data_IF_187251252008
#
_entry.id   IF_187251252008
#
_cell.length_a   1.000
_cell.length_b   1.000
_cell.length_c   1.000
_cell.angle_alpha   90.00
_cell.angle_beta   90.00
_cell.angle_gamma   90.00
#
_symmetry.space_group_name_H-M   'P 1'
#
loop_
_entity.id
_entity.type
_entity.pdbx_description
1 polymer ?
#
# COMPACT_ATOMS: atom_id res chain seq x y z
N UNK A 1 -31.17 -27.17 4.25
CA UNK A 1 -31.12 -25.76 3.47
C UNK A 1 -29.82 -25.57 3.62
N UNK A 2 -29.35 -25.81 2.86
CA UNK A 2 -27.77 -25.68 2.10
C UNK A 2 -27.39 -23.88 1.95
N UNK A 3 -25.98 -23.86 2.13
CA UNK A 3 -25.51 -22.46 1.67
C UNK A 3 -25.28 -22.41 0.54
N UNK A 4 -25.66 -21.50 0.11
CA UNK A 4 -26.05 -20.74 -1.99
C UNK A 4 -25.00 -19.22 -1.58
N UNK A 5 -24.48 -19.50 -2.93
CA UNK A 5 -23.39 -19.10 -3.19
C UNK A 5 -23.62 -18.25 -4.62
N UNK A 6 -23.86 -16.76 -4.57
CA UNK A 6 -24.12 -16.12 -5.78
C UNK A 6 -22.57 -15.20 -5.83
N UNK A 7 -22.22 -15.28 -7.77
CA UNK A 7 -20.90 -14.51 -8.08
C UNK A 7 -22.14 -13.14 -8.68
N UNK A 8 -21.89 -11.81 -8.25
CA UNK A 8 -22.39 -10.74 -9.09
C UNK A 8 -21.01 -10.05 -9.21
N UNK A 9 -21.09 -9.85 -10.88
CA UNK A 9 -20.42 -9.21 -11.64
C UNK A 9 -20.55 -8.04 -13.01
N UNK A 10 -20.26 -7.58 -13.11
CA UNK A 10 -20.91 -6.44 -14.65
C UNK A 10 -22.69 -6.42 -14.58
N UNK A 11 -22.93 -6.01 -13.50
CA UNK A 11 -24.53 -6.32 -13.58
C UNK A 11 -25.14 -7.42 -13.77
N UNK A 12 -24.68 -8.51 -13.64
CA UNK A 12 -25.02 -10.18 -13.77
C UNK A 12 -24.92 -10.66 -12.50
N UNK A 13 -25.73 -11.84 -11.95
CA UNK A 13 -25.69 -13.24 -11.39
C UNK A 13 -25.73 -14.04 -11.49
N UNK A 14 -24.75 -14.81 -10.76
CA UNK A 14 -24.62 -16.25 -11.56
C UNK A 14 -24.58 -17.23 -10.40
N UNK A 15 -25.09 -18.55 -10.39
CA UNK A 15 -25.02 -19.09 -9.32
C UNK A 15 -23.87 -19.95 -9.29
N UNK A 16 -23.08 -20.14 -8.03
CA UNK A 16 -21.80 -21.00 -7.91
C UNK A 16 -22.04 -22.30 -8.23
N UNK A 17 -21.29 -22.77 -8.81
CA UNK A 17 -21.39 -24.34 -8.41
C UNK A 17 -20.60 -24.82 -7.53
N UNK A 18 -19.76 -24.24 -7.08
CA UNK A 18 -18.73 -25.52 -6.58
C UNK A 18 -17.21 -23.95 -6.27
N UNK A 19 -17.03 -24.28 -4.42
CA UNK A 19 -15.51 -23.65 -4.24
C UNK A 19 -14.52 -24.51 -4.33
N UNK A 20 -13.69 -23.98 -5.18
CA UNK A 20 -12.47 -24.46 -5.63
C UNK A 20 -11.49 -24.58 -4.62
N UNK A 21 -11.42 -22.85 -3.93
CA UNK A 21 -10.51 -23.06 -2.96
C UNK A 21 -10.78 -21.40 -2.20
N UNK A 22 -11.11 -21.43 -0.69
CA UNK A 22 -11.03 -19.96 -0.14
C UNK A 22 -9.85 -19.82 0.74
N UNK A 23 -9.56 -18.99 0.61
CA UNK A 23 -8.40 -18.23 2.07
C UNK A 23 -8.53 -16.71 2.37
N UNK A 24 -8.95 -16.99 3.35
CA UNK A 24 -9.81 -15.43 4.46
C UNK A 24 -8.22 -15.97 5.84
N UNK A 25 -7.86 -14.65 6.15
CA UNK A 25 -7.26 -15.19 7.43
C UNK A 25 -6.95 -13.40 7.81
N UNK A 26 -6.77 -13.02 9.12
CA UNK A 26 -6.26 -11.65 9.64
C UNK A 26 -5.20 -11.05 8.74
N UNK A 27 -5.02 -9.73 8.49
CA UNK A 27 -3.82 -9.16 7.86
C UNK A 27 -3.10 -9.96 6.62
N UNK A 28 -4.46 -10.93 6.20
CA UNK A 28 -3.81 -11.49 5.19
C UNK A 28 -5.21 -11.18 3.68
N UNK A 29 -4.72 -10.63 2.61
CA UNK A 29 -5.88 -10.78 1.93
C UNK A 29 -6.63 -11.62 1.42
N UNK A 30 -7.79 -11.69 1.44
CA UNK A 30 -8.78 -13.02 1.03
C UNK A 30 -8.33 -13.52 -0.48
N UNK A 31 -8.92 -14.93 -0.93
CA UNK A 31 -8.70 -15.35 -2.36
C UNK A 31 -9.87 -16.43 -2.18
N UNK A 32 -10.55 -16.23 -3.00
CA UNK A 32 -11.60 -17.32 -3.74
C UNK A 32 -12.00 -17.65 -5.21
N UNK A 33 -10.99 -19.20 -5.54
CA UNK A 33 -11.61 -19.56 -6.25
C UNK A 33 -12.67 -20.75 -6.68
N UNK A 34 -13.77 -20.00 -7.74
CA UNK A 34 -14.96 -20.63 -7.68
C UNK A 34 -15.22 -21.11 -9.30
N UNK A 35 -16.19 -21.79 -9.27
CA UNK A 35 -16.87 -22.43 -10.54
C UNK A 35 -18.51 -21.57 -10.57
N UNK A 36 -18.82 -21.07 -11.46
CA UNK A 36 -19.93 -20.85 -12.24
C UNK A 36 -20.23 -21.33 -13.50
N UNK A 37 -21.75 -21.36 -14.03
CA UNK A 37 -22.02 -21.40 -15.10
C UNK A 37 -23.50 -20.17 -15.48
N UNK A 38 -23.23 -20.13 -17.29
CA UNK A 38 -23.79 -19.62 -17.77
C UNK A 38 -24.54 -19.88 -19.12
N UNK A 39 -25.58 -19.30 -19.07
CA UNK A 39 -26.70 -20.12 -20.66
C UNK A 39 -25.75 -19.03 -22.12
N UNK A 40 -24.78 -17.81 -21.30
CA UNK A 40 -24.37 -17.05 -22.97
C UNK A 40 -23.11 -17.24 -22.77
N UNK A 41 -22.30 -17.01 -23.95
CA UNK A 41 -21.27 -16.86 -23.84
C UNK A 41 -20.28 -15.89 -23.35
N UNK A 42 -20.01 -15.85 -22.63
CA UNK A 42 -19.22 -14.41 -21.71
C UNK A 42 -18.26 -14.13 -22.12
N UNK A 43 -17.58 -12.95 -22.09
CA UNK A 43 -16.24 -12.48 -22.72
C UNK A 43 -15.42 -12.07 -21.59
N UNK A 44 -14.47 -13.57 -21.09
CA UNK A 44 -14.20 -13.09 -19.68
C UNK A 44 -12.62 -11.90 -19.75
N UNK A 45 -12.11 -11.23 -20.68
CA UNK A 45 -11.15 -10.85 -20.52
C UNK A 45 -12.00 -9.30 -20.54
N UNK A 46 -13.10 -8.98 -20.65
CA UNK A 46 -13.86 -7.62 -20.41
C UNK A 46 -14.31 -7.29 -19.03
N UNK A 47 -14.03 -9.01 -17.52
CA UNK A 47 -14.16 -9.32 -16.90
C UNK A 47 -13.01 -9.38 -15.50
N UNK A 48 -11.71 -9.63 -16.28
CA UNK A 48 -9.91 -9.15 -15.37
C UNK A 48 -10.32 -7.50 -14.80
N UNK A 49 -9.84 -7.29 -13.49
CA UNK A 49 -10.02 -6.25 -12.81
C UNK A 49 -11.71 -5.72 -12.71
N UNK A 50 -12.53 -6.07 -12.93
CA UNK A 50 -13.91 -5.61 -13.36
C UNK A 50 -13.92 -6.28 -11.33
N UNK A 51 -14.51 -4.86 -10.78
CA UNK A 51 -15.28 -5.52 -9.55
C UNK A 51 -16.28 -6.38 -9.12
N UNK A 52 -16.49 -7.31 -8.11
CA UNK A 52 -17.14 -8.60 -8.17
C UNK A 52 -17.36 -8.69 -6.76
N UNK A 53 -19.05 -9.39 -6.02
CA UNK A 53 -19.08 -9.20 -5.13
C UNK A 53 -20.23 -10.77 -5.05
N UNK A 54 -19.06 -11.79 -4.27
CA UNK A 54 -19.76 -13.20 -3.69
C UNK A 54 -20.69 -13.18 -2.88
N UNK A 55 -21.48 -13.30 -2.81
CA UNK A 55 -23.07 -13.27 -1.48
C UNK A 55 -23.28 -14.96 -1.16
N UNK A 56 -23.07 -14.81 -0.10
CA UNK A 56 -23.08 -16.24 0.64
C UNK A 56 -23.98 -15.99 1.38
N UNK A 57 -25.73 -16.94 1.20
CA UNK A 57 -26.76 -16.81 1.76
C UNK A 57 -26.52 -18.02 2.58
N UNK A 58 -26.89 -17.95 4.08
CA UNK A 58 -26.45 -19.14 4.80
C UNK A 58 -27.99 -19.70 5.19
N UNK A 59 -28.52 -20.26 6.37
CA UNK A 59 -29.61 -21.30 6.57
C UNK A 59 -30.41 -19.82 7.25
N UNK A 60 -31.57 -19.71 7.44
CA UNK A 60 -32.60 -18.09 7.61
C UNK A 60 -32.25 -16.92 7.13
N UNK A 61 -31.60 -17.20 5.57
CA UNK A 61 -31.76 -16.22 4.66
C UNK A 61 -30.78 -14.65 4.94
N UNK A 62 -29.66 -15.22 6.07
CA UNK A 62 -28.48 -14.32 6.43
C UNK A 62 -27.19 -14.18 5.28
N UNK A 63 -27.65 -13.02 4.80
CA UNK A 63 -26.63 -12.82 3.58
C UNK A 63 -25.16 -12.36 4.29
N UNK A 64 -24.16 -13.11 3.98
CA UNK A 64 -22.84 -12.54 3.95
C UNK A 64 -22.29 -11.93 2.52
N UNK A 65 -21.54 -10.49 2.33
CA UNK A 65 -21.27 -9.76 1.19
C UNK A 65 -19.94 -10.34 1.45
N UNK A 66 -19.06 -10.27 -0.12
CA UNK A 66 -17.37 -10.35 -0.13
C UNK A 66 -17.55 -9.78 -1.08
N UNK A 67 -16.80 -8.51 -1.11
CA UNK A 67 -16.18 -7.25 -2.48
C UNK A 67 -15.23 -8.00 -2.82
N UNK A 68 -14.65 -7.68 -4.03
CA UNK A 68 -13.77 -7.86 -4.40
C UNK A 68 -13.34 -7.66 -6.15
N UNK A 69 -12.29 -8.03 -6.26
CA UNK A 69 -12.01 -7.86 -7.62
C UNK A 69 -11.78 -9.11 -8.63
N UNK A 70 -11.98 -9.42 -10.20
CA UNK A 70 -11.76 -11.03 -10.33
C UNK A 70 -10.28 -10.50 -11.03
N UNK A 71 -9.54 -11.39 -10.46
CA UNK A 71 -7.84 -11.27 -10.66
C UNK A 71 -7.96 -12.30 -11.92
N UNK A 72 -8.59 -13.64 -12.13
CA UNK A 72 -8.42 -14.80 -13.16
C UNK A 72 -10.02 -15.09 -13.27
N UNK A 73 -10.07 -15.44 -14.80
CA UNK A 73 -11.40 -16.45 -15.32
C UNK A 73 -10.70 -17.43 -16.53
N UNK A 74 -11.27 -18.25 -16.80
CA UNK A 74 -11.38 -19.56 -17.89
C UNK A 74 -12.29 -19.79 -17.83
N UNK A 75 -12.92 -20.47 -19.22
CA UNK A 75 -13.63 -21.56 -19.63
C UNK A 75 -13.70 -22.74 -19.23
N UNK A 76 -13.64 -23.86 -18.88
CA UNK A 76 -13.95 -24.74 -18.53
C UNK A 76 -14.60 -26.44 -19.44
N UNK A 77 -15.56 -24.94 -20.37
CA UNK A 77 -16.24 -26.48 -21.32
C UNK A 77 -17.49 -26.11 -21.30
N UNK A 78 -18.12 -26.98 -21.66
CA UNK A 78 -19.84 -26.62 -22.45
C UNK A 78 -20.70 -27.76 -21.00
N UNK A 79 -21.31 -28.00 -20.57
CA UNK A 79 -22.18 -28.74 -19.99
C UNK A 79 -22.82 -30.32 -20.77
N UNK A 80 -22.73 -31.35 -20.16
CA UNK A 80 -22.99 -32.18 -21.16
C UNK A 80 -24.57 -31.94 -21.65
N UNK A 81 -25.36 -31.31 -21.22
CA UNK A 81 -26.47 -30.99 -22.18
C UNK A 81 -26.55 -29.82 -23.11
N UNK A 82 -25.32 -29.56 -22.94
CA UNK A 82 -25.05 -28.51 -24.60
C UNK A 82 -25.38 -27.10 -23.89
N UNK A 83 -25.88 -27.08 -22.52
CA UNK A 83 -27.14 -25.71 -22.53
C UNK A 83 -26.19 -24.49 -21.74
N UNK A 84 -24.76 -24.94 -21.09
CA UNK A 84 -24.44 -24.43 -19.98
C UNK A 84 -22.86 -24.39 -20.76
N UNK A 85 -21.91 -23.10 -20.75
CA UNK A 85 -21.16 -23.03 -20.27
C UNK A 85 -20.56 -22.64 -18.84
N UNK A 86 -19.40 -24.06 -18.43
CA UNK A 86 -18.84 -23.81 -17.40
C UNK A 86 -17.68 -23.08 -16.80
N UNK A 87 -17.27 -21.85 -16.12
CA UNK A 87 -16.16 -20.91 -16.23
C UNK A 87 -15.83 -21.24 -14.82
N UNK A 88 -14.34 -20.92 -14.50
CA UNK A 88 -13.82 -20.84 -13.18
C UNK A 88 -13.60 -19.09 -13.04
N UNK A 89 -13.50 -18.39 -11.58
CA UNK A 89 -13.05 -17.29 -11.61
C UNK A 89 -12.42 -17.30 -10.48
N UNK A 90 -11.30 -16.43 -10.05
CA UNK A 90 -10.85 -16.26 -8.69
C UNK A 90 -11.43 -14.50 -8.34
N UNK A 91 -12.04 -14.53 -7.49
CA UNK A 91 -12.19 -13.77 -7.14
C UNK A 91 -11.05 -13.08 -5.74
N UNK A 92 -10.29 -11.79 -5.68
CA UNK A 92 -9.32 -11.50 -5.24
C UNK A 92 -9.56 -10.14 -4.22
N UNK A 93 -8.92 -10.46 -2.79
CA UNK A 93 -8.87 -8.72 -1.85
C UNK A 93 -8.49 -7.34 -3.12
N UNK A 94 -8.73 -6.19 -2.74
CA UNK A 94 -8.47 -4.97 -3.16
C UNK A 94 -7.50 -4.72 -2.97
N UNK A 95 -6.82 -5.63 -1.82
CA UNK A 95 -5.20 -5.40 -1.01
C UNK A 95 -4.75 -6.48 -1.81
N UNK A 96 -4.74 -7.42 -2.74
CA UNK A 96 -3.72 -8.11 -3.84
C UNK A 96 -3.69 -7.39 -4.58
N UNK A 97 -4.61 -6.09 -5.09
CA UNK A 97 -3.93 -5.10 -6.56
C UNK A 97 -2.81 -4.37 -5.94
N UNK A 98 -2.79 -4.00 -4.43
CA UNK A 98 -1.74 -2.73 -3.99
C UNK A 98 -0.61 -3.80 -3.86
N UNK A 99 -0.75 -5.18 -3.67
CA UNK A 99 0.66 -6.13 -3.97
C UNK A 99 1.65 -5.83 -5.21
N UNK A 100 0.55 -5.67 -6.22
CA UNK A 100 1.11 -5.64 -7.41
C UNK A 100 1.97 -4.37 -7.50
N UNK A 101 2.25 -3.36 -6.84
CA UNK A 101 2.87 -1.78 -6.91
C UNK A 101 3.93 -1.71 -5.63
N UNK A 102 5.04 -1.30 -6.38
CA UNK A 102 6.37 -1.39 -5.52
C UNK A 102 6.99 -0.06 -5.90
N UNK A 103 7.06 0.79 -4.51
CA UNK A 103 7.96 2.14 -4.85
C UNK A 103 8.63 2.56 -3.59
N UNK A 104 9.60 3.51 -3.70
CA UNK A 104 10.62 3.98 -2.82
C UNK A 104 10.56 5.12 -2.53
N UNK A 105 10.01 5.32 -1.00
CA UNK A 105 9.76 7.00 -0.66
C UNK A 105 10.68 6.96 1.16
N UNK A 106 10.90 8.12 1.42
CA UNK A 106 10.93 8.21 2.77
C UNK A 106 10.38 9.57 3.16
N UNK A 107 9.64 8.93 4.65
CA UNK A 107 8.69 9.34 5.17
C UNK A 107 9.30 10.66 6.51
N UNK A 108 9.18 11.64 6.32
CA UNK A 108 9.50 12.80 7.55
C UNK A 108 8.63 12.94 8.52
N UNK A 109 9.29 13.22 9.74
CA UNK A 109 7.91 14.00 10.69
C UNK A 109 6.47 13.47 10.84
N UNK A 110 6.25 12.53 10.03
CA UNK A 110 5.02 11.67 9.90
C UNK A 110 4.91 10.44 10.66
N UNK A 111 3.43 10.18 11.09
CA UNK A 111 3.23 9.13 11.89
C UNK A 111 2.95 8.16 11.12
N UNK A 112 2.98 6.72 11.17
CA UNK A 112 2.81 5.14 10.74
C UNK A 112 1.28 5.35 10.33
N UNK A 113 -0.10 5.80 11.41
CA UNK A 113 -1.36 6.56 10.45
C UNK A 113 -1.13 6.96 9.56
N UNK A 114 -0.37 8.05 9.47
CA UNK A 114 -0.32 9.20 8.58
C UNK A 114 0.18 8.56 7.19
N UNK A 115 1.50 7.74 7.04
CA UNK A 115 2.16 7.40 5.89
C UNK A 115 0.92 6.58 5.53
N UNK A 116 0.51 5.43 6.59
CA UNK A 116 -0.64 4.26 5.52
C UNK A 116 -1.68 4.74 4.80
N UNK A 117 -2.18 6.05 5.37
CA UNK A 117 -3.23 6.83 4.95
C UNK A 117 -2.93 7.57 3.60
N UNK A 118 -1.87 7.96 3.84
CA UNK A 118 -0.97 8.81 2.44
C UNK A 118 -1.26 7.48 1.04
N UNK A 119 -0.47 6.37 1.79
CA UNK A 119 0.00 5.35 0.35
C UNK A 119 -1.14 4.66 -0.21
N UNK A 120 -2.24 4.53 0.70
CA UNK A 120 -4.06 3.74 0.30
C UNK A 120 -4.50 4.94 -0.04
N UNK A 121 -4.46 6.51 0.06
CA UNK A 121 -5.13 7.31 -0.91
C UNK A 121 -4.08 7.60 -2.32
N UNK A 122 -3.70 7.78 -2.21
CA UNK A 122 -2.28 7.73 -3.60
C UNK A 122 -2.54 6.22 -4.58
N UNK A 123 -3.36 5.30 -4.01
CA UNK A 123 -3.48 4.32 -4.67
C UNK A 123 -5.12 4.12 -4.78
N UNK A 124 -5.41 5.82 -5.17
CA UNK A 124 -7.26 5.66 -5.44
C UNK A 124 -7.71 4.74 -3.99
N UNK A 125 -7.56 4.80 -2.67
CA UNK A 125 -8.76 4.28 -1.22
C UNK A 125 -8.82 5.25 -0.95
N UNK A 126 -10.30 5.31 -0.76
CA UNK A 126 -11.01 6.19 0.12
C UNK A 126 -11.29 5.68 1.40
N UNK A 127 -11.15 6.56 2.55
CA UNK A 127 -11.41 5.94 4.01
C UNK A 127 -12.83 6.25 3.88
N UNK A 128 -13.33 5.20 5.17
CA UNK A 128 -14.63 4.25 5.19
C UNK A 128 -15.52 4.24 4.81
N UNK A 129 -14.97 4.12 2.87
CA UNK A 129 -15.19 3.22 1.55
C UNK A 129 -14.85 2.14 1.66
N UNK A 130 -13.11 2.16 1.60
CA UNK A 130 -11.96 0.71 1.39
C UNK A 130 -11.55 0.92 2.64
N UNK A 131 -10.90 1.15 3.80
CA UNK A 131 -10.53 1.27 4.49
C UNK A 131 -11.05 2.34 5.93
N UNK A 132 -10.88 1.97 7.32
CA UNK A 132 -11.22 2.86 8.25
C UNK A 132 -10.07 2.84 9.92
N UNK A 133 -10.10 3.87 9.96
CA UNK A 133 -8.66 3.29 11.45
C UNK A 133 -9.39 3.06 12.69
N UNK A 134 -9.46 2.28 13.01
CA UNK A 134 -9.61 2.08 14.41
C UNK A 134 -8.49 1.63 15.24
N UNK A 135 -8.24 2.97 15.84
CA UNK A 135 -6.70 2.65 16.58
C UNK A 135 -7.20 2.64 18.27
N UNK A 136 -6.30 1.74 18.87
CA UNK A 136 -6.81 1.77 20.78
C UNK A 136 -6.27 2.46 21.53
N UNK A 137 -4.52 3.23 20.96
CA UNK A 137 -3.71 3.99 21.12
C UNK A 137 -3.08 4.88 20.28
N UNK A 138 -2.38 6.25 20.20
CA UNK A 138 -1.89 6.77 19.19
C UNK A 138 -0.14 6.33 19.18
N UNK A 139 -0.10 6.42 17.51
CA UNK A 139 1.20 6.16 17.27
C UNK A 139 2.03 7.11 17.05
N UNK A 140 3.33 7.17 17.57
CA UNK A 140 4.81 8.07 17.63
C UNK A 140 4.69 8.25 15.75
N UNK A 141 5.75 9.56 16.10
CA UNK A 141 6.03 10.21 14.68
C UNK A 141 6.91 9.16 14.03
N UNK A 142 7.40 8.75 12.81
CA UNK A 142 8.50 8.06 12.33
C UNK A 142 9.82 9.28 12.34
N UNK A 143 10.76 9.09 12.75
CA UNK A 143 11.94 9.67 12.77
C UNK A 143 11.61 11.17 13.05
N UNK A 144 11.96 11.56 14.30
CA UNK A 144 11.85 12.57 15.13
C UNK A 144 13.61 13.15 13.54
N UNK A 145 13.39 14.18 13.35
CA UNK A 145 14.25 14.89 12.98
C UNK A 145 15.10 15.19 14.08
N UNK A 146 16.60 15.21 13.64
CA UNK A 146 17.93 15.67 14.34
C UNK A 146 17.31 16.89 14.67
N UNK A 147 16.78 17.16 16.48
CA UNK A 147 16.52 18.65 17.00
C UNK A 147 17.47 19.51 16.19
N UNK A 148 17.10 20.92 16.16
CA UNK A 148 17.90 21.75 15.59
C UNK A 148 19.11 22.01 16.24
N UNK A 149 20.13 21.52 15.73
CA UNK A 149 21.27 21.61 17.07
C UNK A 149 21.75 23.08 17.27
N UNK A 150 20.99 23.52 18.06
CA UNK A 150 20.84 24.66 18.81
C UNK A 150 22.29 25.29 18.76
N UNK A 151 22.71 26.38 18.27
CA UNK A 151 24.08 26.60 18.22
C UNK A 151 24.68 26.67 19.53
N UNK A 152 25.98 26.01 19.75
CA UNK A 152 26.19 25.07 20.78
C UNK A 152 26.71 26.61 21.59
N UNK A 153 26.25 26.77 22.54
CA UNK A 153 26.45 28.15 23.11
C UNK A 153 28.41 28.60 22.84
N UNK A 154 28.88 29.78 22.65
CA UNK A 154 30.75 29.90 22.42
C UNK A 154 31.25 29.91 23.52
N UNK A 155 30.52 29.38 24.85
CA UNK A 155 31.13 29.54 25.92
C UNK A 155 32.15 28.33 26.64
N UNK A 156 32.17 27.41 25.59
CA UNK A 156 33.15 26.16 25.61
C UNK A 156 34.32 26.90 25.62
N UNK A 157 34.98 28.44 26.38
CA UNK A 157 35.58 28.34 26.72
C UNK A 157 36.08 28.47 28.09
N UNK A 158 36.53 27.16 28.39
CA UNK A 158 37.36 26.61 29.51
C UNK A 158 38.57 26.64 29.43
N UNK A 159 39.74 27.51 29.19
CA UNK A 159 40.76 26.70 29.07
C UNK A 159 41.24 25.70 30.63
N UNK A 160 41.65 24.67 30.21
CA UNK A 160 42.19 23.59 31.07
C UNK A 160 43.63 24.16 30.69
N UNK A 161 44.64 24.91 31.44
CA UNK A 161 45.99 25.17 31.90
C UNK A 161 45.78 24.07 32.96
N UNK A 162 46.84 22.60 32.26
CA UNK A 162 48.03 22.57 33.13
C UNK A 162 48.64 21.36 32.21
N UNK A 163 49.52 21.79 31.61
CA UNK A 163 50.63 20.53 30.98
C UNK A 163 51.76 20.98 29.92
N UNK A 164 52.39 21.84 30.49
CA UNK A 164 53.31 22.72 29.15
C UNK A 164 53.92 21.84 28.39
N UNK A 165 53.36 21.99 27.08
CA UNK A 165 54.26 21.76 25.53
C UNK A 165 53.92 22.85 24.66
N UNK A 166 54.83 23.41 23.99
CA UNK A 166 54.52 24.73 23.42
C UNK A 166 55.41 23.92 22.15
N UNK A 167 54.59 23.53 21.18
CA UNK A 167 55.43 23.03 19.65
C UNK A 167 55.16 24.06 18.66
N UNK A 168 56.25 25.07 18.91
CA UNK A 168 55.78 26.04 17.62
C UNK A 168 56.93 25.35 16.77
N UNK A 169 56.01 24.67 15.51
CA UNK A 169 56.81 24.65 14.21
C UNK A 169 56.67 25.81 13.67
N UNK A 170 57.17 26.57 13.72
CA UNK A 170 57.87 27.63 12.43
C UNK A 170 58.47 26.69 11.04
N UNK A 171 57.96 26.62 10.08
CA UNK A 171 58.69 27.01 8.69
C UNK A 171 58.02 27.91 7.76
N UNK A 172 58.96 29.05 7.75
CA UNK A 172 59.04 30.18 7.10
C UNK A 172 58.70 29.70 5.20
N UNK A 173 57.99 30.56 4.77
CA UNK A 173 58.27 31.67 3.82
C UNK A 173 59.12 31.89 2.72
N UNK A 174 58.54 32.49 1.39
CA UNK A 174 58.07 34.11 1.59
C UNK A 174 57.25 34.46 0.19
N UNK A 175 56.94 35.47 -0.13
CA UNK A 175 56.23 36.35 -1.31
C UNK A 175 55.44 36.26 -1.79
N UNK A 176 54.35 37.12 -2.36
CA UNK A 176 54.54 38.93 -3.04
C UNK A 176 52.82 39.70 -2.50
N UNK A 177 53.40 40.39 -1.73
CA UNK A 177 52.16 41.35 -1.90
C UNK A 177 52.02 42.00 -3.60
N UNK A 178 50.96 41.87 -3.24
CA UNK A 178 50.08 42.77 -4.70
C UNK A 178 48.75 43.46 -4.46
N UNK A 179 48.91 44.85 -4.82
CA UNK A 179 47.94 45.72 -4.41
C UNK A 179 46.75 45.38 -4.58
N UNK A 180 45.93 45.96 -4.01
CA UNK A 180 43.79 46.06 -4.41
C UNK A 180 44.24 47.44 -5.09
N UNK A 181 42.90 47.62 -6.26
CA UNK A 181 42.44 49.42 -5.96
C UNK A 181 40.94 48.76 -5.67
N UNK A 182 39.91 50.26 -5.21
CA UNK A 182 38.60 50.20 -5.19
C UNK A 182 38.41 51.16 -6.68
N UNK A 183 36.82 51.35 -6.29
CA UNK A 183 35.74 52.45 -6.56
C UNK A 183 36.05 52.14 -8.25
N UNK A 184 34.97 52.66 -9.41
CA UNK A 184 33.81 53.44 -8.84
C UNK A 184 32.62 53.12 -10.02
N UNK A 185 31.11 53.12 -9.96
CA UNK A 185 30.36 53.21 -10.88
C UNK A 185 30.82 54.40 -11.85
N UNK A 186 29.69 53.75 -12.85
CA UNK A 186 28.82 53.95 -13.76
C UNK A 186 28.19 53.27 -14.74
#
# INVERSE_FOLDING_TARGET
>A
MEAQFTLQLANQSFDVLQILHAQEGIAQPFEWSLQFQSTDRLTLESWLGEPATLVLTGAWGKQRRIAGYLTQAQSLGITPDQANVIYQATLASPCALLSLQHTNRVFVNQSVIDVIRQVLTEANWVEKVHFQFRLRQDFPLALKSPKSMNPMPLWCNAYWLIGGFVMVLCLGLPGHNGPSPMTSAS
#
